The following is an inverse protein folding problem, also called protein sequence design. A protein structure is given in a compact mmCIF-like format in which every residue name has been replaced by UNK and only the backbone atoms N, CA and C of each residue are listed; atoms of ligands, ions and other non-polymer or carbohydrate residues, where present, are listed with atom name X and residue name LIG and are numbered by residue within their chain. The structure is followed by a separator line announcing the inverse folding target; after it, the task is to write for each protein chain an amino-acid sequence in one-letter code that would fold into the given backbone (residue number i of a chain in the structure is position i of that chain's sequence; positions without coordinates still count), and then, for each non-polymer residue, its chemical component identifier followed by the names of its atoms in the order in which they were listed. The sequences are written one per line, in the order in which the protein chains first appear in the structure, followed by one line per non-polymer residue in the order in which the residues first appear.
data_IF_656781811540
#
_entry.id   IF_656781811540
#
_cell.length_a   1.000
_cell.length_b   1.000
_cell.length_c   1.000
_cell.angle_alpha   90.00
_cell.angle_beta   90.00
_cell.angle_gamma   90.00
#
_symmetry.space_group_name_H-M   'P 1'
#
loop_
_entity.id
_entity.type
_entity.pdbx_description
1 polymer ?
#
# COMPACT_ATOMS: atom_id res chain seq x y z
N UNK A 1 -3.18 -16.81 12.78
CA UNK A 1 -2.45 -17.90 12.12
C UNK A 1 -1.19 -17.00 11.07
N UNK A 2 -1.59 -16.41 10.45
CA UNK A 2 -0.23 -15.84 10.06
C UNK A 2 1.03 -15.05 11.12
N UNK A 3 0.71 -14.48 12.00
CA UNK A 3 1.02 -13.80 13.16
C UNK A 3 1.31 -14.87 14.30
N UNK A 4 1.05 -15.70 14.81
CA UNK A 4 1.45 -16.67 15.05
C UNK A 4 2.48 -17.56 14.45
N UNK A 5 2.26 -17.49 13.27
CA UNK A 5 3.57 -18.70 12.84
C UNK A 5 4.63 -18.19 12.80
N UNK A 6 4.52 -16.44 12.62
CA UNK A 6 5.88 -15.74 12.94
C UNK A 6 6.70 -15.53 13.77
N UNK A 7 6.13 -15.65 14.93
CA UNK A 7 5.96 -15.43 16.47
C UNK A 7 6.89 -16.56 16.58
N UNK A 8 6.66 -17.95 15.99
CA UNK A 8 7.60 -18.99 16.33
C UNK A 8 9.06 -19.15 15.83
N UNK A 9 9.10 -18.46 14.59
CA UNK A 9 10.36 -17.74 14.10
C UNK A 9 11.08 -16.48 14.60
N UNK A 10 12.38 -16.66 15.86
CA UNK A 10 13.04 -15.52 16.43
C UNK A 10 13.25 -14.57 15.29
N UNK A 11 13.38 -13.56 15.63
CA UNK A 11 13.65 -12.04 14.73
C UNK A 11 15.23 -12.42 14.07
N UNK A 12 15.65 -13.13 14.66
CA UNK A 12 17.68 -13.46 14.15
C UNK A 12 17.22 -14.43 12.59
N UNK A 13 16.83 -15.00 12.55
CA UNK A 13 15.97 -16.28 11.84
C UNK A 13 15.54 -15.68 10.14
N UNK A 14 15.89 -14.82 9.55
CA UNK A 14 15.25 -14.72 8.32
C UNK A 14 15.69 -15.30 7.12
N UNK A 15 16.52 -16.32 7.37
CA UNK A 15 16.67 -17.92 6.81
C UNK A 15 15.87 -18.56 6.67
N UNK A 16 15.77 -18.89 8.00
CA UNK A 16 14.25 -19.99 8.24
C UNK A 16 12.85 -19.75 7.46
N UNK A 17 12.87 -18.15 7.68
CA UNK A 17 11.45 -17.39 7.31
C UNK A 17 11.42 -17.80 6.26
N UNK A 18 12.12 -17.63 5.40
CA UNK A 18 12.40 -17.50 3.69
C UNK A 18 12.58 -18.67 3.26
N UNK A 19 13.33 -19.70 3.90
CA UNK A 19 12.85 -21.02 3.36
C UNK A 19 11.42 -21.54 3.62
N UNK A 20 10.65 -21.45 4.90
CA UNK A 20 9.44 -21.40 4.99
C UNK A 20 8.01 -20.88 3.93
N UNK A 21 8.29 -19.57 3.63
CA UNK A 21 8.12 -18.89 3.04
C UNK A 21 7.69 -19.59 1.48
N UNK A 22 8.98 -20.27 1.04
CA UNK A 22 9.53 -20.54 -0.14
C UNK A 22 8.69 -21.85 -0.12
N UNK A 23 8.82 -22.84 0.85
CA UNK A 23 8.14 -23.92 1.25
C UNK A 23 6.77 -23.97 0.73
N UNK A 24 6.25 -23.08 1.35
CA UNK A 24 4.63 -22.75 1.27
C UNK A 24 4.01 -22.49 -0.08
N UNK A 25 5.42 -21.37 -1.04
CA UNK A 25 4.67 -20.82 -1.88
C UNK A 25 5.10 -22.09 -3.22
N UNK A 26 5.72 -22.91 -3.17
CA UNK A 26 6.41 -23.78 -3.69
C UNK A 26 5.17 -24.92 -4.02
N UNK A 27 4.95 -25.68 -2.48
CA UNK A 27 3.56 -26.54 -2.41
C UNK A 27 2.12 -25.40 -2.98
N UNK A 28 1.94 -24.32 -3.24
CA UNK A 28 1.12 -23.84 -3.33
C UNK A 28 1.01 -23.84 -4.97
N UNK A 29 2.12 -23.54 -5.74
CA UNK A 29 2.18 -23.67 -7.02
C UNK A 29 1.94 -25.17 -7.38
N UNK A 30 2.66 -26.26 -6.86
CA UNK A 30 2.85 -27.64 -7.10
C UNK A 30 1.20 -27.75 -7.04
N UNK A 31 0.09 -27.31 -6.19
CA UNK A 31 -1.14 -27.89 -5.88
C UNK A 31 -2.13 -27.20 -7.27
N UNK A 32 -1.51 -25.83 -7.58
CA UNK A 32 -2.48 -25.26 -8.78
C UNK A 32 -1.96 -25.62 -10.37
N UNK A 33 -0.81 -26.21 -10.02
CA UNK A 33 -0.32 -26.33 -11.58
C UNK A 33 -0.37 -28.27 -10.99
N UNK A 34 -0.88 -28.81 -10.37
CA UNK A 34 -1.70 -30.49 -10.65
C UNK A 34 -2.65 -30.50 -10.48
N UNK A 35 -3.30 -29.65 -10.25
CA UNK A 35 -4.28 -30.21 -9.95
C UNK A 35 -5.62 -30.22 -11.57
N UNK A 36 -6.45 -31.66 -11.11
CA UNK A 36 -7.25 -32.08 -12.18
C UNK A 36 -8.45 -31.52 -12.98
N UNK A 37 -8.37 -29.42 -12.19
CA UNK A 37 -9.12 -28.42 -12.83
C UNK A 37 -8.25 -27.24 -12.89
N UNK A 38 -7.44 -27.30 -13.86
CA UNK A 38 -6.58 -25.80 -13.94
C UNK A 38 -7.41 -24.82 -14.62
N UNK A 39 -8.30 -25.29 -15.43
CA UNK A 39 -9.56 -24.11 -16.07
C UNK A 39 -10.16 -23.25 -14.73
N UNK A 40 -10.68 -24.09 -13.89
CA UNK A 40 -11.49 -23.72 -12.92
C UNK A 40 -10.84 -22.82 -11.53
N UNK A 41 -9.01 -23.54 -11.62
CA UNK A 41 -8.32 -23.13 -10.94
C UNK A 41 -8.17 -21.62 -11.31
N UNK A 42 -7.58 -21.40 -12.48
CA UNK A 42 -7.55 -19.92 -13.13
C UNK A 42 -8.48 -19.03 -13.05
N UNK A 43 -9.76 -19.32 -13.52
CA UNK A 43 -11.02 -18.71 -13.96
C UNK A 43 -11.33 -18.28 -12.42
N UNK A 44 -11.22 -18.99 -10.84
CA UNK A 44 -11.40 -18.13 -9.40
C UNK A 44 -10.13 -17.28 -9.23
N UNK A 45 -9.23 -17.75 -9.45
CA UNK A 45 -7.65 -16.81 -9.73
C UNK A 45 -8.35 -15.47 -10.37
N UNK A 46 -8.41 -15.64 -11.74
CA UNK A 46 -8.73 -14.50 -12.33
C UNK A 46 -10.44 -13.34 -12.11
N UNK A 47 -11.20 -14.24 -11.66
CA UNK A 47 -12.44 -13.66 -10.66
C UNK A 47 -11.62 -12.70 -9.58
N UNK A 48 -10.66 -12.69 -8.91
CA UNK A 48 -10.05 -11.86 -7.90
C UNK A 48 -9.69 -10.80 -8.11
N UNK A 49 -9.04 -10.41 -9.31
CA UNK A 49 -8.02 -9.82 -10.01
C UNK A 49 -8.72 -8.20 -10.17
N UNK A 50 -10.33 -8.00 -9.95
CA UNK A 50 -10.51 -6.63 -10.13
C UNK A 50 -10.82 -6.33 -8.82
N UNK A 51 -10.80 -7.10 -7.80
CA UNK A 51 -10.69 -6.55 -6.66
C UNK A 51 -9.36 -6.48 -6.27
N UNK A 52 -7.97 -6.39 -7.04
CA UNK A 52 -6.97 -6.74 -6.67
C UNK A 52 -5.92 -7.51 -5.45
N UNK A 53 -7.12 -8.51 -5.50
CA UNK A 53 -6.36 -9.60 -4.50
C UNK A 53 -5.85 -10.46 -5.34
N UNK A 54 -5.41 -10.47 -6.24
CA UNK A 54 -4.27 -11.63 -7.29
C UNK A 54 -4.13 -10.14 -8.38
N UNK A 55 -2.45 -10.08 -8.11
CA UNK A 55 -1.57 -9.42 -9.41
C UNK A 55 -0.51 -9.54 -9.02
N UNK A 56 -0.11 -9.89 -10.94
CA UNK A 56 0.93 -10.35 -11.66
C UNK A 56 1.97 -9.37 -12.10
N UNK A 57 3.05 -9.64 -12.45
CA UNK A 57 3.86 -9.11 -13.40
C UNK A 57 4.82 -9.91 -14.34
N UNK A 58 4.76 -9.92 -15.68
CA UNK A 58 5.57 -10.89 -15.86
C UNK A 58 6.34 -10.06 -17.20
N UNK A 59 7.69 -10.86 -16.95
CA UNK A 59 9.06 -10.40 -17.65
C UNK A 59 8.94 -10.28 -19.12
N UNK A 60 7.69 -11.04 -20.08
CA UNK A 60 7.60 -11.16 -21.01
C UNK A 60 6.50 -9.82 -21.35
N UNK A 61 6.39 -9.11 -22.21
CA UNK A 61 5.74 -7.77 -22.49
C UNK A 61 4.21 -8.23 -23.07
N UNK A 62 4.23 -9.30 -23.85
CA UNK A 62 2.96 -9.49 -24.11
C UNK A 62 2.47 -10.45 -23.20
N UNK A 63 2.90 -10.98 -22.65
CA UNK A 63 2.12 -11.72 -21.68
C UNK A 63 1.71 -10.60 -20.15
N UNK A 64 2.24 -9.64 -20.19
CA UNK A 64 2.12 -8.41 -19.16
C UNK A 64 1.36 -7.25 -19.61
N UNK A 65 1.28 -7.45 -20.97
CA UNK A 65 -0.18 -6.57 -21.90
C UNK A 65 -1.75 -7.25 -21.76
N UNK A 66 -1.13 -8.90 -21.44
CA UNK A 66 -2.77 -9.16 -21.60
C UNK A 66 -2.79 -9.60 -19.68
N UNK A 67 -2.00 -9.51 -18.76
CA UNK A 67 -2.40 -8.83 -17.48
C UNK A 67 -2.92 -7.75 -17.22
N UNK A 68 -2.03 -6.78 -17.68
CA UNK A 68 -2.78 -5.01 -18.01
C UNK A 68 -4.49 -5.42 -18.62
N UNK A 69 -4.22 -6.17 -19.79
CA UNK A 69 -5.98 -6.05 -20.00
C UNK A 69 -6.97 -6.88 -19.30
N UNK A 70 -6.49 -7.48 -18.50
CA UNK A 70 -6.75 -8.84 -17.55
C UNK A 70 -7.11 -7.69 -16.37
N UNK A 71 -6.95 -6.55 -16.43
CA UNK A 71 -6.79 -6.01 -14.65
C UNK A 71 -6.09 -6.45 -13.19
N UNK A 72 -5.09 -7.67 -13.87
CA UNK A 72 -4.06 -8.30 -13.31
C UNK A 72 -2.93 -7.54 -12.89
N UNK A 73 -2.40 -6.76 -13.86
CA UNK A 73 -1.02 -6.45 -13.71
C UNK A 73 -0.37 -5.23 -11.94
N UNK A 74 -1.40 -5.08 -11.52
CA UNK A 74 -1.15 -4.37 -10.56
C UNK A 74 -0.81 -2.64 -10.24
N UNK A 75 -1.11 -2.18 -11.77
CA UNK A 75 -0.77 -0.58 -12.25
C UNK A 75 -1.86 -0.18 -11.82
N UNK A 76 -1.60 1.44 -11.06
CA UNK A 76 -2.43 2.26 -10.62
C UNK A 76 -3.01 2.89 -11.68
N UNK A 77 -3.93 2.95 -12.79
CA UNK A 77 -4.47 3.42 -13.67
C UNK A 77 -4.87 5.02 -13.16
N UNK A 78 -4.96 6.07 -13.53
CA UNK A 78 -5.57 7.26 -13.83
C UNK A 78 -6.68 7.39 -15.10
N UNK A 79 -7.67 7.45 -14.49
CA UNK A 79 -8.63 7.82 -15.50
C UNK A 79 -8.28 8.63 -16.83
N UNK A 80 -8.27 8.54 -17.71
CA UNK A 80 -8.57 9.88 -18.76
C UNK A 80 -9.21 10.87 -18.51
N UNK A 81 -10.40 10.80 -18.23
CA UNK A 81 -11.00 11.84 -18.26
C UNK A 81 -11.69 11.79 -16.22
N UNK A 82 -11.96 12.66 -15.67
CA UNK A 82 -12.55 13.39 -14.34
C UNK A 82 -11.68 13.30 -13.43
N UNK A 83 -12.20 13.52 -12.48
CA UNK A 83 -11.21 13.53 -11.02
C UNK A 83 -10.96 12.05 -10.99
N UNK A 84 -9.86 11.72 -10.31
CA UNK A 84 -9.42 10.37 -9.62
C UNK A 84 -8.03 10.56 -8.59
N UNK A 85 -7.88 9.87 -7.53
CA UNK A 85 -7.45 10.03 -6.30
C UNK A 85 -7.29 8.78 -5.70
N UNK A 86 -6.05 8.43 -4.72
CA UNK A 86 -6.38 7.39 -4.47
C UNK A 86 -5.19 7.29 -3.14
N UNK A 87 -5.28 6.83 -2.33
CA UNK A 87 -4.97 6.90 -0.63
C UNK A 87 -4.64 5.18 -0.34
N UNK A 88 -3.20 4.95 0.06
CA UNK A 88 -2.51 3.84 0.20
C UNK A 88 -1.70 4.13 2.00
N UNK A 89 -2.08 2.80 2.68
CA UNK A 89 -0.68 2.79 3.23
C UNK A 89 -0.01 1.64 3.21
N UNK A 90 1.15 2.19 3.67
CA UNK A 90 2.31 0.88 3.45
C UNK A 90 3.43 0.22 4.58
N UNK A 91 2.99 -0.70 5.23
CA UNK A 91 4.22 -0.95 6.26
C UNK A 91 5.87 -0.46 6.11
N UNK A 92 6.02 0.59 7.08
CA UNK A 92 7.26 0.94 7.34
C UNK A 92 8.55 0.67 7.93
N UNK A 93 8.11 -0.76 8.84
CA UNK A 93 8.87 -1.47 9.80
C UNK A 93 8.48 -2.52 9.38
N UNK A 94 9.53 -3.58 9.79
CA UNK A 94 9.70 -5.00 9.49
C UNK A 94 8.50 -5.70 10.24
N UNK A 95 7.24 -4.86 11.48
CA UNK A 95 6.44 -5.80 11.96
C UNK A 95 5.30 -6.47 11.29
N UNK A 96 4.23 -6.73 11.74
CA UNK A 96 3.16 -7.75 11.64
C UNK A 96 1.79 -6.54 11.98
N UNK A 97 2.17 -5.58 12.65
CA UNK A 97 1.34 -4.92 13.73
C UNK A 97 -0.07 -3.93 13.11
N UNK A 98 0.48 -3.84 11.62
CA UNK A 98 -0.45 -3.53 10.54
C UNK A 98 -1.83 -4.06 11.03
N UNK A 99 -1.66 -5.17 10.68
CA UNK A 99 -3.32 -5.66 10.91
C UNK A 99 -3.55 -5.60 12.16
N UNK A 100 -3.73 -4.95 13.02
CA UNK A 100 -4.43 -3.88 14.02
C UNK A 100 -4.54 -2.32 13.87
N UNK A 101 -3.94 -1.93 12.10
CA UNK A 101 -4.26 -0.50 12.03
C UNK A 101 -6.03 -0.69 11.53
N UNK A 102 -6.56 0.49 12.01
CA UNK A 102 -7.77 0.81 11.71
C UNK A 102 -7.57 1.94 10.69
N UNK A 103 -8.44 2.33 9.64
CA UNK A 103 -7.93 2.89 8.46
C UNK A 103 -9.62 3.99 8.10
N UNK A 104 -10.18 5.07 8.31
CA UNK A 104 -10.71 5.76 7.90
C UNK A 104 -10.71 6.52 6.89
N UNK A 105 -10.92 6.62 5.73
CA UNK A 105 -10.93 7.77 4.74
C UNK A 105 -12.15 8.82 4.68
N UNK A 106 -11.83 10.40 4.74
CA UNK A 106 -12.89 10.53 4.37
C UNK A 106 -12.87 11.94 3.26
N UNK A 107 -13.17 12.01 1.81
CA UNK A 107 -13.66 12.43 0.92
C UNK A 107 -14.52 13.96 1.10
N UNK A 108 -13.59 15.10 0.74
CA UNK A 108 -15.58 16.29 0.74
C UNK A 108 -15.02 16.83 -0.92
N UNK A 109 -15.75 16.88 -1.29
CA UNK A 109 -15.70 17.77 -2.68
C UNK A 109 -16.83 18.64 -2.85
N UNK A 110 -16.29 20.18 -3.13
CA UNK A 110 -16.92 21.18 -3.13
C UNK A 110 -16.89 21.83 -5.02
N UNK A 111 -17.84 21.44 -5.54
CA UNK A 111 -17.95 21.69 -7.17
C UNK A 111 -18.54 23.48 -6.79
N UNK A 112 -17.71 24.10 -8.15
CA UNK A 112 -17.57 25.70 -8.66
C UNK A 112 -18.77 25.68 -9.80
N UNK A 113 -19.41 26.76 -9.77
CA UNK A 113 -20.45 26.52 -10.86
C UNK A 113 -19.61 27.30 -11.81
N UNK A 114 -18.40 27.05 -12.34
CA UNK A 114 -17.63 27.23 -13.34
C UNK A 114 -17.05 25.82 -13.82
N UNK A 115 -17.76 24.87 -13.33
CA UNK A 115 -17.12 23.13 -13.51
C UNK A 115 -15.81 22.58 -12.50
N UNK A 116 -15.30 23.83 -11.93
CA UNK A 116 -14.12 23.12 -11.29
C UNK A 116 -14.61 22.98 -9.93
N UNK A 117 -13.42 22.06 -9.38
CA UNK A 117 -13.68 21.11 -7.94
C UNK A 117 -12.42 21.30 -7.09
N UNK A 118 -13.30 21.60 -5.98
CA UNK A 118 -11.78 21.52 -4.54
C UNK A 118 -11.86 20.16 -4.08
N UNK A 119 -11.03 19.52 -3.69
CA UNK A 119 -11.18 18.39 -3.13
C UNK A 119 -10.04 18.27 -2.36
N UNK A 120 -10.84 17.78 -0.56
CA UNK A 120 -10.26 17.65 0.54
C UNK A 120 -10.11 16.04 0.78
N UNK A 121 -9.11 15.20 1.14
CA UNK A 121 -8.90 13.63 1.05
C UNK A 121 -7.92 13.76 2.62
N UNK A 122 -8.98 12.94 3.64
CA UNK A 122 -8.16 12.53 4.82
C UNK A 122 -8.28 11.41 5.20
N UNK A 123 -7.09 10.85 5.49
CA UNK A 123 -6.75 9.68 5.77
C UNK A 123 -5.99 9.43 6.91
N UNK A 124 -7.02 8.97 7.92
CA UNK A 124 -6.96 8.75 9.08
C UNK A 124 -6.49 7.30 9.69
N UNK A 125 -5.29 7.09 10.45
CA UNK A 125 -5.22 5.75 11.15
C UNK A 125 -5.09 5.88 12.41
N UNK A 126 -5.80 4.87 13.23
CA UNK A 126 -5.90 4.28 14.66
C UNK A 126 -4.98 2.66 14.73
N UNK A 127 -4.01 3.66 15.71
CA UNK A 127 -3.62 1.99 15.96
C UNK A 127 -4.09 1.43 17.23
N UNK A 128 -4.70 0.01 16.92
CA UNK A 128 -5.53 -0.79 17.72
C UNK A 128 -4.73 -1.64 18.37
N UNK A 129 -3.14 -1.72 18.49
CA UNK A 129 -2.59 -2.64 18.67
C UNK A 129 -2.69 -3.41 20.28
N UNK A 130 -2.58 -4.33 20.76
CA UNK A 130 -2.76 -4.59 22.16
C UNK A 130 -1.61 -3.77 23.26
N UNK A 131 -2.31 -3.67 24.30
CA UNK A 131 -1.56 -3.45 25.16
C UNK A 131 -0.47 -4.23 25.86
N UNK A 132 -0.81 -5.49 25.56
CA UNK A 132 0.42 -6.57 25.86
C UNK A 132 1.47 -6.92 25.26
N UNK A 133 1.73 -5.93 24.02
CA UNK A 133 3.04 -6.19 23.20
C UNK A 133 4.17 -4.93 23.87
N UNK A 134 4.84 -5.18 23.44
CA UNK A 134 6.38 -4.56 24.00
C UNK A 134 6.25 -3.42 23.22
N UNK A 135 6.19 -2.11 24.41
CA UNK A 135 6.25 -0.61 23.55
C UNK A 135 7.70 -0.28 23.07
N UNK A 136 7.81 0.17 22.12
CA UNK A 136 8.49 0.78 21.11
C UNK A 136 8.30 0.74 19.96
N UNK A 137 9.28 1.29 19.24
CA UNK A 137 9.37 0.99 17.78
C UNK A 137 10.01 -0.65 17.24
N UNK A 138 10.00 -0.70 16.27
CA UNK A 138 10.20 -1.98 15.93
C UNK A 138 12.17 -2.22 15.40
N UNK A 139 12.93 -1.12 15.45
CA UNK A 139 14.17 -1.34 15.51
C UNK A 139 14.86 -1.51 17.24
N UNK A 140 13.80 -1.45 18.18
CA UNK A 140 14.24 -1.40 19.22
C UNK A 140 13.94 -2.82 20.19
N UNK A 141 12.65 -2.72 19.99
CA UNK A 141 11.91 -4.32 20.27
C UNK A 141 11.48 -5.10 19.29
N UNK A 142 11.22 -5.05 18.40
CA UNK A 142 11.32 -6.25 17.02
C UNK A 142 9.76 -5.89 16.54
N UNK A 143 9.62 -7.48 15.66
CA UNK A 143 8.17 -7.49 15.23
C UNK A 143 6.99 -7.63 15.60
N UNK A 144 6.82 -7.95 17.04
CA UNK A 144 5.87 -7.34 18.09
C UNK A 144 5.82 -6.22 18.81
N UNK A 145 6.38 -5.32 18.30
CA UNK A 145 6.32 -3.69 18.35
C UNK A 145 5.00 -3.62 18.98
N UNK A 146 4.44 -2.16 19.33
CA UNK A 146 2.94 -2.14 19.97
C UNK A 146 2.78 -0.96 18.85
N UNK A 147 4.20 -0.50 18.02
CA UNK A 147 3.98 1.27 17.39
C UNK A 147 3.92 0.67 15.76
N UNK A 148 3.06 1.38 14.80
CA UNK A 148 2.91 1.14 13.72
C UNK A 148 3.72 2.59 13.23
N UNK A 149 4.75 1.96 12.31
CA UNK A 149 5.59 2.69 11.29
C UNK A 149 5.03 2.51 9.92
N UNK A 150 4.05 3.90 9.46
CA UNK A 150 2.99 3.33 8.31
C UNK A 150 4.37 4.59 6.95
N UNK A 151 4.09 4.19 5.76
CA UNK A 151 3.93 5.36 4.35
C UNK A 151 2.84 5.68 4.18
N UNK A 152 2.30 6.48 4.11
CA UNK A 152 0.65 7.43 3.72
C UNK A 152 1.79 7.53 2.14
N UNK A 153 0.68 7.53 0.95
CA UNK A 153 1.16 7.36 -0.15
C UNK A 153 0.18 8.20 -0.50
N UNK A 154 -0.20 9.36 -1.24
CA UNK A 154 -1.12 10.37 -1.62
C UNK A 154 -1.38 10.13 -3.09
N UNK A 155 -2.15 9.63 -3.87
CA UNK A 155 -2.20 9.93 -5.59
C UNK A 155 -3.26 11.36 -5.53
N UNK A 156 -2.69 12.14 -6.61
CA UNK A 156 -3.83 13.44 -6.87
C UNK A 156 -3.83 13.36 -8.31
N UNK A 157 -5.20 13.83 -9.17
CA UNK A 157 -4.79 13.89 -10.25
C UNK A 157 -3.81 14.61 -11.25
N UNK A 158 -3.72 14.21 -12.34
CA UNK A 158 -2.53 14.88 -13.07
C UNK A 158 -2.98 16.31 -13.36
N UNK A 159 -4.32 16.63 -13.61
CA UNK A 159 -4.86 18.38 -13.56
C UNK A 159 -5.32 18.76 -12.30
N UNK A 160 -4.73 17.93 -11.04
CA UNK A 160 -4.78 18.51 -9.71
C UNK A 160 -3.66 20.00 -10.01
N UNK A 161 -3.83 21.27 -9.14
CA UNK A 161 -3.48 22.65 -9.03
C UNK A 161 -3.69 22.51 -7.73
N UNK A 162 -2.31 23.83 -7.00
CA UNK A 162 -2.64 24.09 -6.30
C UNK A 162 -2.47 22.98 -4.38
N UNK A 163 -1.86 21.87 -5.03
CA UNK A 163 -2.09 20.79 -4.17
C UNK A 163 -1.21 20.99 -3.01
N UNK A 164 -2.10 20.80 -1.70
CA UNK A 164 -1.24 21.11 -0.47
C UNK A 164 -1.21 19.44 0.38
N UNK A 165 -0.63 19.25 1.00
CA UNK A 165 -0.21 18.05 2.25
C UNK A 165 -0.26 18.50 3.76
N UNK A 166 -1.09 18.02 4.46
CA UNK A 166 -1.03 18.51 5.86
C UNK A 166 -0.71 17.15 6.56
N UNK A 167 0.22 17.32 7.27
CA UNK A 167 0.66 15.49 8.18
C UNK A 167 1.13 16.03 9.83
N UNK A 168 1.22 15.02 10.75
CA UNK A 168 1.98 15.56 11.99
C UNK A 168 3.45 16.09 11.38
N UNK A 169 4.12 16.52 12.48
CA UNK A 169 5.36 17.78 12.42
C UNK A 169 6.41 16.35 12.57
N UNK A 170 5.92 15.43 13.60
CA UNK A 170 6.95 14.33 13.52
C UNK A 170 7.31 13.34 12.23
N UNK A 171 6.70 13.78 11.23
CA UNK A 171 6.75 13.02 10.16
C UNK A 171 7.51 13.24 8.71
N UNK A 172 7.93 12.53 8.17
CA UNK A 172 8.52 12.80 6.99
C UNK A 172 8.14 12.72 5.81
N UNK A 173 8.75 13.39 4.66
CA UNK A 173 8.30 13.26 3.24
C UNK A 173 9.46 12.80 2.82
N UNK A 174 9.27 11.47 2.67
CA UNK A 174 10.12 10.54 1.74
C UNK A 174 10.10 10.23 0.41
N UNK A 175 10.78 10.91 -0.53
CA UNK A 175 10.25 10.41 -2.20
C UNK A 175 11.25 8.86 -2.56
N UNK A 176 10.32 8.34 -3.00
CA UNK A 176 10.73 7.07 -4.13
C UNK A 176 11.76 7.30 -5.11
N UNK A 177 12.71 7.10 -4.60
CA UNK A 177 14.15 6.53 -5.99
C UNK A 177 13.63 5.13 -6.83
N UNK A 178 13.37 5.34 -7.95
CA UNK A 178 13.40 4.81 -9.29
C UNK A 178 13.13 5.48 -10.41
N UNK A 179 14.03 4.20 -11.87
CA UNK A 179 13.67 4.55 -12.76
C UNK A 179 11.99 5.45 -13.34
N UNK A 180 12.06 6.48 -14.23
CA UNK A 180 11.09 6.90 -14.53
C UNK A 180 10.47 7.98 -13.74
N UNK A 181 11.19 8.04 -12.69
CA UNK A 181 10.44 9.15 -11.03
C UNK A 181 10.95 10.57 -11.50
N UNK A 182 10.04 11.57 -11.84
CA UNK A 182 10.60 12.75 -11.84
C UNK A 182 10.02 13.99 -10.60
N UNK A 183 10.94 14.48 -9.91
CA UNK A 183 10.84 14.92 -9.10
C UNK A 183 10.14 16.99 -9.45
N UNK A 184 8.42 16.82 -8.17
CA UNK A 184 7.92 18.24 -8.66
C UNK A 184 8.17 19.09 -7.70
N UNK A 185 8.55 18.66 -7.08
CA UNK A 185 9.00 19.74 -5.68
C UNK A 185 7.78 19.72 -4.56
N UNK A 186 8.46 19.82 -3.54
CA UNK A 186 7.53 20.05 -1.98
C UNK A 186 7.32 18.45 -1.63
N UNK A 187 8.67 17.31 -2.13
CA UNK A 187 8.26 15.89 -2.20
C UNK A 187 7.61 14.77 -2.90
N UNK A 188 6.61 16.10 -4.00
CA UNK A 188 5.68 15.91 -5.18
C UNK A 188 6.94 15.04 -5.72
N UNK A 189 6.54 13.70 -6.80
CA UNK A 189 6.71 13.28 -7.89
C UNK A 189 5.41 12.47 -9.07
N UNK A 190 6.43 12.64 -10.20
CA UNK A 190 5.72 12.22 -10.92
C UNK A 190 6.13 10.43 -11.23
N UNK A 191 4.82 9.47 -10.98
CA UNK A 191 5.53 8.17 -10.84
C UNK A 191 5.84 7.08 -11.86
N UNK A 192 5.99 7.83 -13.34
CA UNK A 192 6.13 8.07 -14.51
C UNK A 192 5.14 6.94 -14.95
N UNK A 193 4.09 6.49 -14.40
CA UNK A 193 2.61 5.69 -15.08
C UNK A 193 1.97 6.89 -15.27
N UNK A 194 1.75 8.09 -15.03
CA UNK A 194 1.15 9.49 -15.39
C UNK A 194 0.22 10.55 -14.17
N UNK A 195 0.57 9.51 -13.01
CA UNK A 195 0.05 10.33 -11.62
C UNK A 195 1.01 10.86 -10.55
N UNK A 196 0.43 11.88 -10.02
CA UNK A 196 1.04 12.65 -9.07
C UNK A 196 0.75 12.33 -7.67
N UNK A 197 2.27 11.73 -7.21
CA UNK A 197 1.95 11.32 -5.53
C UNK A 197 3.14 12.15 -4.61
N UNK A 198 2.21 11.68 -3.29
CA UNK A 198 3.65 12.10 -2.35
C UNK A 198 3.34 11.10 -1.06
N UNK A 199 4.64 10.57 -0.83
CA UNK A 199 5.12 9.46 0.34
C UNK A 199 5.32 10.41 1.53
N UNK A 200 4.49 9.70 2.41
CA UNK A 200 4.76 10.66 4.21
C UNK A 200 4.99 9.45 4.92
N UNK A 201 6.15 9.27 5.84
CA UNK A 201 6.78 8.25 6.80
C UNK A 201 6.54 8.83 8.11
N UNK A 202 5.88 7.99 8.99
CA UNK A 202 5.72 8.51 10.48
C UNK A 202 5.17 7.31 11.35
N UNK A 203 5.35 7.44 12.96
CA UNK A 203 5.12 6.20 13.64
C UNK A 203 3.84 6.93 14.45
N UNK A 204 2.91 5.93 14.48
CA UNK A 204 1.29 5.96 15.17
C UNK A 204 2.41 4.89 16.85
N UNK A 205 2.00 5.46 18.05
CA UNK A 205 1.92 4.95 19.07
C UNK A 205 1.15 4.12 19.64
N UNK A 206 0.87 3.27 20.43
CA UNK A 206 -0.11 2.13 20.52
C UNK A 206 -1.60 2.96 21.14
N UNK A 207 -3.27 3.42 20.60
CA UNK A 207 -4.00 3.70 20.91
C UNK A 207 -3.90 5.06 20.61
N UNK A 208 -2.88 5.75 19.32
CA UNK A 208 -2.62 6.70 18.96
C UNK A 208 -3.62 6.83 17.93
N UNK A 209 -4.29 8.33 17.39
CA UNK A 209 -4.43 8.69 15.93
C UNK A 209 -3.69 9.10 14.94
N UNK A 210 -3.32 9.19 14.40
CA UNK A 210 -2.90 9.78 13.03
C UNK A 210 -3.54 9.88 11.81
N UNK A 211 -3.39 11.25 11.14
CA UNK A 211 -4.23 12.07 10.23
C UNK A 211 -3.46 12.96 9.49
N UNK A 212 -3.65 12.19 7.49
CA UNK A 212 -3.06 13.09 6.84
C UNK A 212 -3.74 13.74 6.19
N UNK A 213 -3.80 14.50 5.24
CA UNK A 213 -4.93 15.57 4.47
C UNK A 213 -4.05 15.71 3.40
N UNK A 214 -4.74 15.38 2.30
CA UNK A 214 -4.30 15.96 0.69
C UNK A 214 -5.58 17.21 0.48
N UNK A 215 -5.25 18.67 -0.03
CA UNK A 215 -6.02 19.16 -0.69
C UNK A 215 -5.66 19.82 -2.20
N UNK A 216 -6.82 19.80 -3.38
CA UNK A 216 -5.73 20.65 -4.12
C UNK A 216 -7.38 21.21 -5.25
#
# INVERSE_FOLDING_TARGET
LLIDAYAEFGQDDAVARQQANQQLLDELLRRILSGDDLVNTVQAIASTAPGRHFQVWMKDRALEQLALDAGAAGVVEAPESGDWSAMYTQNGNQSKVDVFQQRNQLVVVSLSDDGSARVRQQLTLTNATPADRPEGPADRVGYETSWLKNAYILYVPRTARNYRVDYPQDFNVRPFSGHGRRQLGGGWIDDGFGNTMIRIVGWTAPGAQTAVTVSY
#
